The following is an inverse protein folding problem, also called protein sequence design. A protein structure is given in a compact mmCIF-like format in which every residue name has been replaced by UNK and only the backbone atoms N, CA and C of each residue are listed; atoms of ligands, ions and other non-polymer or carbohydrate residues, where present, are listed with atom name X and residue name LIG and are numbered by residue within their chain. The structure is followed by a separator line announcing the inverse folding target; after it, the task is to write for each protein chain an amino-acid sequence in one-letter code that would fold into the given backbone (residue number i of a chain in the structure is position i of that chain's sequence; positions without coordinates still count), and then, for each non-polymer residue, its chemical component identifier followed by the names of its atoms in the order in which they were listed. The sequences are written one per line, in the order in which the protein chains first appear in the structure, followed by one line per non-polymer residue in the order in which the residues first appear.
data_IF_018900640540
#
_entry.id   IF_018900640540
#
_cell.length_a   1.000
_cell.length_b   1.000
_cell.length_c   1.000
_cell.angle_alpha   90.00
_cell.angle_beta   90.00
_cell.angle_gamma   90.00
#
_symmetry.space_group_name_H-M   'P 1'
#
loop_
_entity.id
_entity.type
_entity.pdbx_description
1 polymer ?
#
# COMPACT_ATOMS: atom_id res chain seq x y z
N UNK A 1 -6.13 14.24 -2.59
CA UNK A 1 -5.92 13.60 -1.02
C UNK A 1 -5.57 12.47 -0.87
N UNK A 2 -4.32 12.47 0.22
CA UNK A 2 -3.79 11.01 0.01
C UNK A 2 -4.56 10.11 0.77
N UNK A 3 -4.26 9.09 -0.18
CA UNK A 3 -5.07 7.33 0.39
C UNK A 3 -4.42 6.70 0.58
N UNK A 4 -4.16 5.71 2.08
CA UNK A 4 -3.32 4.95 2.32
C UNK A 4 -3.70 3.53 2.18
N UNK A 5 -2.58 2.52 1.72
CA UNK A 5 -3.13 1.22 1.77
C UNK A 5 -1.90 0.62 2.24
N UNK A 6 -2.27 -0.32 3.60
CA UNK A 6 -1.50 -1.41 4.00
C UNK A 6 -1.35 -2.86 3.60
N UNK A 7 -0.18 -2.83 3.06
CA UNK A 7 0.61 -4.05 2.93
C UNK A 7 1.12 -4.96 4.36
N UNK A 8 0.19 -5.81 4.67
CA UNK A 8 1.00 -6.41 6.10
C UNK A 8 1.18 -7.92 5.94
N UNK A 9 2.26 -8.26 6.19
CA UNK A 9 2.94 -9.17 6.35
C UNK A 9 4.35 -9.65 6.72
N UNK A 10 4.92 -10.58 7.21
CA UNK A 10 5.76 -10.94 7.91
C UNK A 10 7.36 -10.68 7.27
N UNK A 11 8.45 -10.74 7.54
CA UNK A 11 9.90 -10.87 6.92
C UNK A 11 9.71 -12.21 5.54
N UNK A 12 10.27 -11.34 4.46
CA UNK A 12 10.07 -12.07 3.31
C UNK A 12 8.68 -12.56 2.93
N UNK A 13 7.51 -12.31 3.36
CA UNK A 13 5.92 -12.86 3.18
C UNK A 13 5.95 -12.27 1.56
N UNK A 14 6.79 -11.59 1.07
CA UNK A 14 7.17 -10.61 -0.58
C UNK A 14 6.27 -9.55 -0.23
N UNK A 15 5.94 -8.88 0.76
CA UNK A 15 5.24 -7.44 0.64
C UNK A 15 5.94 -6.24 -0.22
N UNK A 16 7.22 -6.59 -0.59
CA UNK A 16 8.32 -5.89 -1.14
C UNK A 16 7.99 -5.44 -2.85
N UNK A 17 6.72 -6.69 -3.05
CA UNK A 17 7.15 -7.02 -3.90
C UNK A 17 5.44 -6.70 -4.37
N UNK A 18 4.39 -7.13 -3.72
CA UNK A 18 3.44 -6.36 -3.41
C UNK A 18 2.94 -4.78 -4.09
N UNK A 19 3.91 -4.47 -2.56
CA UNK A 19 3.52 -2.74 -2.47
C UNK A 19 4.97 -1.62 -3.61
N UNK A 20 5.20 -3.06 -5.18
CA UNK A 20 5.88 -2.55 -5.97
C UNK A 20 4.77 -2.39 -7.08
N UNK A 21 3.91 -3.41 -6.80
CA UNK A 21 2.96 -3.90 -7.73
C UNK A 21 1.86 -2.98 -7.89
N UNK A 22 1.25 -2.81 -6.28
CA UNK A 22 0.35 -1.81 -6.35
C UNK A 22 0.82 -0.09 -6.35
N UNK A 23 1.91 0.20 -6.74
CA UNK A 23 2.27 1.69 -6.63
C UNK A 23 2.04 1.69 -8.42
N UNK A 24 2.75 0.42 -8.89
CA UNK A 24 2.74 0.29 -10.82
C UNK A 24 1.42 0.44 -11.10
N UNK A 25 0.11 0.24 -10.25
CA UNK A 25 -1.06 -0.13 -10.63
C UNK A 25 -1.43 0.72 -10.47
N UNK A 26 -1.29 1.76 -9.65
CA UNK A 26 -1.62 3.35 -9.08
C UNK A 26 -1.23 4.24 -9.98
N UNK A 27 0.00 4.43 -10.69
CA UNK A 27 0.27 5.31 -11.55
C UNK A 27 -0.05 4.78 -12.83
N UNK A 28 0.43 3.56 -13.36
CA UNK A 28 -0.45 3.19 -15.09
C UNK A 28 -1.64 3.11 -15.18
N UNK A 29 -2.32 2.67 -13.92
CA UNK A 29 -3.73 2.73 -14.56
C UNK A 29 -4.96 3.34 -13.99
N UNK A 30 -4.01 4.35 -13.08
CA UNK A 30 -4.86 5.75 -12.17
C UNK A 30 -4.19 7.18 -12.14
N UNK A 31 -3.26 7.39 -12.84
CA UNK A 31 -2.15 8.30 -12.92
C UNK A 31 -1.83 8.88 -11.51
N UNK A 32 -1.97 8.31 -10.47
CA UNK A 32 -1.98 8.64 -9.10
C UNK A 32 -0.25 8.91 -8.75
N UNK A 33 0.34 9.72 -8.11
CA UNK A 33 1.84 9.89 -7.34
C UNK A 33 1.50 8.33 -6.45
N UNK A 34 2.50 7.52 -6.52
CA UNK A 34 2.30 6.13 -5.75
C UNK A 34 4.12 6.62 -4.83
N UNK A 35 4.18 6.17 -3.43
CA UNK A 35 5.21 6.40 -2.41
C UNK A 35 5.37 5.05 -1.42
N UNK A 36 5.98 4.41 -1.58
CA UNK A 36 6.26 2.86 -0.74
C UNK A 36 6.67 3.49 0.65
N UNK A 37 7.06 3.15 1.87
CA UNK A 37 7.13 3.58 3.02
C UNK A 37 7.46 2.24 3.83
N UNK A 38 8.48 1.65 4.35
CA UNK A 38 8.40 0.98 5.34
C UNK A 38 8.02 1.50 7.37
N UNK A 39 6.60 1.23 7.20
CA UNK A 39 6.45 1.12 9.43
C UNK A 39 7.41 1.04 9.78
N UNK A 40 8.74 0.07 9.92
CA UNK A 40 9.63 -0.14 10.63
C UNK A 40 11.00 1.21 10.49
N UNK A 41 10.26 2.08 9.81
CA UNK A 41 11.21 3.29 9.98
C UNK A 41 9.89 4.47 10.50
N UNK A 42 10.01 4.82 11.50
CA UNK A 42 8.94 5.95 11.74
C UNK A 42 9.22 6.80 11.34
N UNK A 43 10.37 7.72 11.20
CA UNK A 43 10.88 9.21 10.64
C UNK A 43 10.82 9.54 9.26
N UNK A 44 10.71 8.01 8.12
CA UNK A 44 10.15 7.98 7.11
C UNK A 44 8.45 8.17 6.63
N UNK A 45 8.05 7.57 7.69
CA UNK A 45 6.40 7.28 7.91
C UNK A 45 5.67 8.86 7.94
N UNK A 46 6.74 9.26 9.27
CA UNK A 46 6.19 10.58 9.92
C UNK A 46 6.27 11.72 8.68
N UNK A 47 7.25 11.68 7.90
CA UNK A 47 7.45 12.49 6.76
C UNK A 47 6.42 12.08 5.36
N UNK A 48 6.07 11.15 4.94
CA UNK A 48 5.50 10.72 3.91
C UNK A 48 3.87 11.09 4.74
N UNK A 49 3.69 10.78 5.84
CA UNK A 49 2.10 11.17 6.41
C UNK A 49 2.08 13.41 6.20
N UNK A 50 3.25 13.78 6.49
CA UNK A 50 3.42 15.16 6.51
C UNK A 50 3.38 15.78 5.49
N UNK A 51 3.99 14.59 4.02
CA UNK A 51 3.81 14.97 2.58
C UNK A 51 2.39 15.54 2.68
N UNK A 52 2.11 16.70 2.86
CA UNK A 52 0.84 17.14 1.88
C UNK A 52 1.11 16.97 0.34
N UNK A 53 0.65 16.39 -0.79
CA UNK A 53 1.05 16.20 -1.72
C UNK A 53 0.29 17.54 -2.46
N UNK A 54 0.85 18.28 -2.44
CA UNK A 54 0.32 19.75 -3.09
C UNK A 54 -0.22 19.54 -4.72
N UNK A 55 0.27 18.46 -5.39
CA UNK A 55 -0.16 18.31 -6.53
C UNK A 55 -1.78 17.86 -6.61
N UNK A 56 -2.42 19.06 -7.33
CA UNK A 56 -4.37 18.82 -8.04
C UNK A 56 -4.32 16.97 -8.23
N UNK A 57 -3.63 16.17 -8.31
CA UNK A 57 -3.22 14.77 -8.74
C UNK A 57 -3.60 13.67 -7.40
N UNK A 58 -4.28 12.47 -7.50
CA UNK A 58 -4.14 10.99 -6.62
C UNK A 58 -2.72 10.85 -6.49
N UNK A 59 -2.99 10.70 -5.06
CA UNK A 59 -1.71 10.06 -4.25
C UNK A 59 -2.49 9.25 -3.54
N UNK A 60 -1.13 8.00 -3.38
CA UNK A 60 -1.20 6.66 -2.69
C UNK A 60 -0.24 6.44 -1.70
N UNK A 61 -0.14 6.55 -0.84
CA UNK A 61 1.04 6.03 0.18
C UNK A 61 1.01 4.60 0.39
N UNK A 62 1.49 3.84 0.09
CA UNK A 62 1.87 2.01 0.37
C UNK A 62 2.64 2.04 1.77
N UNK A 63 2.33 1.92 2.55
CA UNK A 63 2.61 1.25 4.12
C UNK A 63 3.07 -0.46 3.95
N UNK A 64 4.31 -0.60 4.01
CA UNK A 64 4.63 -2.16 4.01
C UNK A 64 4.56 -2.00 5.98
N UNK A 65 4.26 -3.02 6.19
CA UNK A 65 3.51 -3.23 7.89
C UNK A 65 3.94 -4.83 8.36
N UNK A 66 4.56 -4.72 9.60
CA UNK A 66 4.40 -6.69 10.08
C UNK A 66 3.42 -6.28 10.87
N UNK A 67 3.18 -7.62 10.94
CA UNK A 67 1.84 -7.78 12.26
C UNK A 67 1.25 -7.09 13.27
N UNK A 68 2.90 -7.16 13.60
CA UNK A 68 2.95 -6.45 15.35
C UNK A 68 3.42 -5.29 15.09
N UNK A 69 3.18 -4.50 13.97
CA UNK A 69 3.59 -3.17 14.55
C UNK A 69 2.28 -2.39 14.20
N UNK A 70 2.25 -1.58 15.61
CA UNK A 70 1.12 -0.40 15.94
C UNK A 70 1.10 0.72 15.99
N UNK A 71 1.08 0.85 14.47
CA UNK A 71 0.29 2.25 13.75
C UNK A 71 -0.56 2.74 13.81
N UNK A 72 -1.02 3.57 14.77
CA UNK A 72 -2.08 4.30 14.60
C UNK A 72 -2.66 5.13 13.19
N UNK A 73 -2.69 4.36 12.48
CA UNK A 73 -2.77 5.35 11.30
C UNK A 73 -3.89 4.58 10.41
N UNK A 74 -5.08 5.27 9.76
CA UNK A 74 -6.30 4.82 9.54
C UNK A 74 -5.81 4.72 7.83
N UNK A 75 -5.95 3.55 7.53
CA UNK A 75 -5.83 2.95 6.22
C UNK A 75 -7.01 3.20 5.41
N UNK A 76 -7.02 3.59 3.81
CA UNK A 76 -8.01 3.21 2.98
C UNK A 76 -8.59 1.88 2.51
N UNK A 77 -7.35 0.97 2.31
CA UNK A 77 -7.36 -0.30 2.29
C UNK A 77 -6.16 -1.25 3.06
N UNK A 78 -6.24 -2.59 2.87
CA UNK A 78 -4.94 -3.14 3.79
C UNK A 78 -5.25 -4.83 2.81
N UNK A 79 -4.17 -5.27 2.43
CA UNK A 79 -4.06 -6.39 1.95
C UNK A 79 -3.20 -7.28 3.24
N UNK A 80 -3.71 -8.78 3.94
CA UNK A 80 -2.70 -9.10 4.54
C UNK A 80 -2.67 -10.46 3.75
N UNK A 81 -1.34 -10.38 3.89
CA UNK A 81 0.29 -11.70 2.85
C UNK A 81 -0.43 -12.63 3.45
N UNK A 82 -1.09 -13.11 4.99
CA UNK A 82 -1.42 -13.92 5.75
C UNK A 82 -1.92 -15.10 4.83
N UNK A 83 -3.32 -14.33 4.70
CA UNK A 83 -3.80 -15.65 3.57
C UNK A 83 -3.68 -16.30 2.42
N UNK A 84 -2.57 -15.14 1.75
CA UNK A 84 -1.82 -15.77 0.65
C UNK A 84 -0.64 -17.15 0.74
N UNK A 85 -0.24 -17.13 2.15
CA UNK A 85 0.81 -17.99 2.35
C UNK A 85 0.98 -19.35 1.48
N UNK A 86 -0.04 -19.85 1.17
CA UNK A 86 0.02 -20.87 0.67
C UNK A 86 0.00 -20.79 -1.09
N UNK A 87 -0.47 -20.21 -1.88
CA UNK A 87 -0.09 -19.45 -3.05
C UNK A 87 0.52 -17.98 -2.77
N UNK A 88 1.85 -17.33 -2.93
CA UNK A 88 1.93 -16.26 -2.47
C UNK A 88 2.47 -15.12 -3.72
N UNK A 89 2.29 -15.97 -5.25
CA UNK A 89 2.07 -15.44 -6.35
C UNK A 89 1.35 -16.08 -7.28
N UNK A 90 0.05 -16.66 -6.55
CA UNK A 90 -1.41 -17.04 -7.39
C UNK A 90 -2.12 -15.95 -7.58
N UNK A 91 -3.01 -15.52 -8.93
CA UNK A 91 -3.90 -14.74 -9.60
C UNK A 91 -4.73 -14.54 -8.08
N UNK A 92 -5.25 -14.87 -7.26
CA UNK A 92 -5.87 -14.63 -6.23
C UNK A 92 -5.25 -13.01 -5.60
N UNK A 93 -3.92 -13.32 -5.42
CA UNK A 93 -3.20 -12.52 -5.05
C UNK A 93 -3.30 -11.16 -5.97
N UNK A 94 -2.83 -10.97 -7.48
CA UNK A 94 -2.70 -10.11 -8.26
C UNK A 94 -3.89 -9.60 -8.31
N UNK A 95 -5.37 -10.24 -8.29
CA UNK A 95 -6.74 -9.81 -8.27
C UNK A 95 -6.82 -8.76 -6.83
N UNK A 96 -6.48 -8.96 -6.07
CA UNK A 96 -6.69 -8.58 -4.61
C UNK A 96 -5.84 -7.36 -4.35
N UNK A 97 -4.66 -7.08 -4.90
CA UNK A 97 -3.95 -6.05 -5.15
C UNK A 97 -4.17 -5.25 -5.58
N UNK A 98 -5.13 -5.18 -6.93
CA UNK A 98 -5.84 -4.35 -7.97
C UNK A 98 -7.21 -4.09 -7.54
N UNK A 99 -8.02 -4.78 -6.97
CA UNK A 99 -9.16 -4.24 -6.40
C UNK A 99 -8.72 -3.31 -5.51
N UNK A 100 -7.63 -3.90 -4.24
CA UNK A 100 -7.14 -2.33 -2.97
C UNK A 100 -6.99 -1.01 -3.53
N UNK A 101 -6.17 -1.22 -4.75
CA UNK A 101 -5.57 -0.42 -5.22
C UNK A 101 -6.93 0.84 -5.80
N UNK A 102 -7.91 -0.16 -6.86
CA UNK A 102 -9.50 0.70 -7.13
C UNK A 102 -9.82 1.12 -6.00
N UNK A 103 -9.74 0.19 -4.99
CA UNK A 103 -10.77 0.58 -4.10
C UNK A 103 -10.60 2.24 -3.37
N UNK A 104 -8.75 2.51 -3.27
CA UNK A 104 -8.36 3.48 -2.93
C UNK A 104 -9.04 4.52 -3.78
N UNK A 105 -8.61 4.72 -4.82
CA UNK A 105 -8.08 5.49 -6.25
C UNK A 105 -9.45 5.64 -6.92
N UNK A 106 -10.33 4.79 -7.19
CA UNK A 106 -11.81 5.47 -7.67
C UNK A 106 -12.59 5.70 -7.59
N UNK A 107 -12.85 5.45 -5.77
CA UNK A 107 -13.57 5.84 -4.57
C UNK A 107 -13.84 7.37 -4.98
N UNK A 108 -13.26 8.22 -5.94
CA UNK A 108 -13.19 9.91 -5.69
C UNK A 108 -13.31 10.45 -6.91
#
# INVERSE_FOLDING_TARGET
MQKILFIVGDKNSGKARVARVAAQIAEQHHGAHAQIVDAAQPEALKRALAQRVHAAGKTLLIVEKRPQDRTPIRASARINLDHFKRHPFGRALTFTIREAVDSCLVAN
#
